data_IF_588168934989
#
_entry.id   IF_588168934989
#
_cell.length_a   1.000
_cell.length_b   1.000
_cell.length_c   1.000
_cell.angle_alpha   90.00
_cell.angle_beta   90.00
_cell.angle_gamma   90.00
#
_symmetry.space_group_name_H-M   'P 1'
#
loop_
_entity.id
_entity.type
_entity.pdbx_description
1 polymer ?
#
# COMPACT_ATOMS: atom_id res chain seq x y z
N UNK A 1 -1.36 34.01 7.93
CA UNK A 1 -1.03 32.89 8.16
C UNK A 1 -1.41 32.25 9.18
N UNK A 2 -3.04 31.34 8.69
CA UNK A 2 -3.93 30.60 9.44
C UNK A 2 -3.21 29.42 10.12
N UNK A 3 -2.45 29.06 10.81
CA UNK A 3 -1.88 27.95 11.91
C UNK A 3 -3.18 27.43 12.29
N UNK A 4 -3.53 26.52 11.64
CA UNK A 4 -4.80 24.98 11.81
C UNK A 4 -4.11 24.28 12.71
N UNK A 5 -3.53 24.25 14.14
CA UNK A 5 -2.88 23.36 15.20
C UNK A 5 -3.41 22.00 14.90
N UNK A 6 -4.19 21.99 14.43
CA UNK A 6 -4.64 20.33 14.10
C UNK A 6 -4.91 19.79 13.34
N UNK A 7 -4.57 20.37 11.97
CA UNK A 7 -4.38 19.57 10.64
C UNK A 7 -2.49 19.51 10.33
N UNK A 8 -1.58 20.24 11.53
CA UNK A 8 -0.59 19.85 11.00
C UNK A 8 -0.08 17.77 11.35
N UNK A 9 -0.16 17.51 12.32
CA UNK A 9 0.08 16.22 12.98
C UNK A 9 -0.29 15.44 11.46
N UNK A 10 -1.32 15.22 10.48
CA UNK A 10 -1.48 15.16 9.39
C UNK A 10 -0.80 15.11 8.47
N UNK A 11 -0.63 16.30 8.22
CA UNK A 11 0.20 16.83 7.23
C UNK A 11 1.73 16.46 7.47
N UNK A 12 2.29 16.72 8.64
CA UNK A 12 3.50 16.16 8.43
C UNK A 12 3.63 14.50 8.81
N UNK A 13 3.03 13.50 8.76
CA UNK A 13 3.13 11.92 8.66
C UNK A 13 3.59 11.80 6.91
N UNK A 14 2.91 12.23 6.18
CA UNK A 14 2.91 12.57 4.73
C UNK A 14 4.34 12.61 4.45
N UNK A 15 4.53 14.46 5.06
CA UNK A 15 5.74 15.11 4.68
C UNK A 15 7.38 13.94 5.10
N UNK A 16 7.15 13.29 6.43
CA UNK A 16 7.72 12.22 7.01
C UNK A 16 8.42 11.29 5.64
N UNK A 17 7.06 10.50 5.65
CA UNK A 17 7.21 8.72 4.82
C UNK A 17 7.50 9.86 3.50
N UNK A 18 7.33 10.98 2.76
CA UNK A 18 7.44 11.11 1.32
C UNK A 18 9.20 11.45 1.48
N UNK A 19 9.44 12.61 2.30
CA UNK A 19 11.26 12.15 2.43
C UNK A 19 11.75 10.88 2.41
N UNK A 20 11.08 10.08 3.17
CA UNK A 20 12.05 8.97 3.71
C UNK A 20 12.24 8.01 2.40
N UNK A 21 10.87 7.80 1.70
CA UNK A 21 10.45 6.97 0.83
C UNK A 21 11.59 7.32 -0.50
N UNK A 22 11.83 8.75 -0.81
CA UNK A 22 12.34 9.50 -2.26
C UNK A 22 14.09 9.48 -1.47
N UNK A 23 14.35 9.45 -0.12
CA UNK A 23 15.90 8.96 0.33
C UNK A 23 16.24 7.47 0.22
N UNK A 24 15.48 6.55 -0.01
CA UNK A 24 15.57 5.18 -0.33
C UNK A 24 15.86 5.25 -1.68
N UNK A 25 15.12 5.79 -2.48
CA UNK A 25 14.77 5.66 -3.88
C UNK A 25 16.18 6.22 -4.85
N UNK A 26 16.65 7.24 -3.90
CA UNK A 26 17.94 7.85 -4.02
C UNK A 26 19.17 6.84 -3.82
N UNK A 27 18.90 5.88 -2.88
CA UNK A 27 20.10 5.00 -2.78
C UNK A 27 19.80 3.84 -3.53
N UNK A 28 19.26 3.65 -4.16
CA UNK A 28 18.49 2.53 -5.02
C UNK A 28 18.12 1.35 -4.82
N UNK A 29 17.99 1.75 -2.89
CA UNK A 29 17.07 0.38 -2.37
C UNK A 29 15.88 0.18 -2.70
N UNK A 30 14.91 0.98 -3.09
CA UNK A 30 13.97 0.56 -3.21
C UNK A 30 13.64 1.23 -4.68
N UNK A 31 12.85 0.65 -5.63
CA UNK A 31 12.33 0.90 -6.80
C UNK A 31 10.58 1.04 -6.88
N UNK A 32 10.64 2.16 -7.17
CA UNK A 32 8.91 2.73 -7.12
C UNK A 32 8.32 2.57 -8.55
N UNK A 33 7.62 1.47 -8.93
CA UNK A 33 6.58 1.44 -10.23
C UNK A 33 5.35 1.05 -9.94
N UNK A 34 4.64 1.64 -10.72
CA UNK A 34 2.99 1.78 -11.12
C UNK A 34 2.44 0.52 -10.97
N UNK A 35 1.44 -0.45 -10.22
CA UNK A 35 0.74 -1.64 -10.34
C UNK A 35 -0.37 -1.03 -9.93
N UNK A 36 -1.01 -1.36 -10.87
CA UNK A 36 -2.78 -1.24 -11.62
C UNK A 36 -3.54 -1.97 -10.10
N UNK A 37 -4.35 -1.64 -9.44
CA UNK A 37 -5.63 -1.83 -8.44
C UNK A 37 -5.95 -3.24 -8.65
N UNK A 38 -5.88 -3.82 -10.06
CA UNK A 38 -6.66 -5.07 -10.72
C UNK A 38 -5.46 -6.00 -9.97
N UNK A 39 -4.29 -5.64 -10.05
CA UNK A 39 -3.37 -6.77 -9.87
C UNK A 39 -2.30 -6.57 -8.34
N UNK A 40 -2.49 -5.34 -7.86
CA UNK A 40 -2.34 -5.41 -6.48
C UNK A 40 -2.26 -6.18 -5.50
N UNK A 41 -1.41 -7.35 -5.63
CA UNK A 41 -1.79 -8.55 -4.44
C UNK A 41 -1.94 -8.16 -3.04
N UNK A 42 -1.20 -6.73 -2.87
CA UNK A 42 -0.95 -5.98 -1.17
C UNK A 42 -2.41 -5.73 -0.72
N UNK A 43 -3.30 -5.50 -1.52
CA UNK A 43 -4.94 -5.22 -1.55
C UNK A 43 -5.08 -6.33 -0.22
N UNK A 44 -5.15 -7.55 -0.79
CA UNK A 44 -5.39 -8.65 0.43
C UNK A 44 -4.79 -8.63 1.61
N UNK A 45 -4.02 -7.97 2.26
CA UNK A 45 -3.28 -8.12 3.82
C UNK A 45 -3.84 -6.59 3.69
N UNK A 46 -4.08 -5.13 3.37
CA UNK A 46 -4.16 -4.62 3.65
C UNK A 46 -5.91 -3.69 3.61
N UNK A 47 -6.87 -4.40 3.06
CA UNK A 47 -7.97 -3.88 2.58
C UNK A 47 -9.40 -5.19 3.11
N UNK A 48 -10.25 -4.94 3.53
CA UNK A 48 -11.19 -5.47 3.22
C UNK A 48 -12.15 -6.12 2.22
N UNK A 49 -11.25 -6.95 1.40
CA UNK A 49 -12.46 -7.22 0.22
C UNK A 49 -13.97 -7.83 0.12
N UNK A 50 -14.01 -7.91 -1.21
CA UNK A 50 -15.02 -8.08 -1.24
C UNK A 50 -14.92 -10.08 -1.80
N UNK A 51 -15.96 -10.50 -1.53
CA UNK A 51 -15.41 -12.58 -1.70
C UNK A 51 -14.78 -12.74 -3.02
N UNK A 52 -15.26 -12.00 -4.28
CA UNK A 52 -14.74 -11.91 -5.60
C UNK A 52 -13.10 -11.86 -5.74
N UNK A 53 -13.03 -10.64 -5.44
CA UNK A 53 -11.63 -9.97 -5.06
C UNK A 53 -10.66 -10.36 -4.44
N UNK A 54 -11.30 -10.96 -3.03
CA UNK A 54 -10.34 -11.97 -2.08
C UNK A 54 -10.04 -12.78 -3.08
N UNK A 55 -11.29 -13.36 -3.56
CA UNK A 55 -10.39 -15.19 -4.05
C UNK A 55 -10.09 -15.07 -5.19
N UNK A 56 -9.86 -13.93 -5.98
CA UNK A 56 -8.90 -13.35 -7.21
C UNK A 56 -7.24 -13.56 -6.67
N UNK A 57 -6.94 -12.63 -5.45
CA UNK A 57 -5.97 -11.74 -4.78
C UNK A 57 -5.51 -13.64 -4.09
N UNK A 58 -6.36 -14.16 -3.42
CA UNK A 58 -5.93 -15.32 -2.59
C UNK A 58 -5.17 -16.54 -3.64
N UNK A 59 -6.06 -16.69 -5.08
CA UNK A 59 -5.32 -17.47 -5.58
C UNK A 59 -3.92 -17.31 -6.64
N UNK A 60 -4.04 -15.48 -6.74
CA UNK A 60 -2.92 -15.30 -7.39
C UNK A 60 -1.78 -15.22 -6.25
N UNK A 61 -1.99 -15.47 -4.82
CA UNK A 61 -1.04 -15.65 -4.04
C UNK A 61 -0.60 -16.94 -3.66
N UNK A 62 -1.04 -17.80 -4.04
CA UNK A 62 -1.19 -19.25 -4.22
C UNK A 62 -1.41 -20.36 -3.15
N UNK A 63 -2.53 -18.89 -2.25
CA UNK A 63 -3.48 -19.85 -1.22
C UNK A 63 -4.53 -20.58 -2.16
N UNK A 64 -4.41 -21.90 -1.90
CA UNK A 64 -5.73 -23.22 -2.08
C UNK A 64 -6.19 -23.69 -1.33
N UNK A 65 -7.41 -23.66 -1.79
CA UNK A 65 -8.06 -24.13 -0.44
C UNK A 65 -7.65 -26.06 -0.62
N UNK A 66 -7.18 -26.66 0.97
CA UNK A 66 -6.93 -28.16 0.67
C UNK A 66 -8.50 -28.86 0.28
N UNK A 67 -8.27 -29.70 -0.75
CA UNK A 67 -9.46 -30.24 -0.58
C UNK A 67 -9.28 -32.22 -0.39
N UNK A 68 -9.90 -32.27 0.61
CA UNK A 68 -10.05 -33.48 1.62
C UNK A 68 -10.62 -34.49 0.99
#
# INVERSE_FOLDING_TARGET
MTKNPVNHGRAKHIDIKYHHIRDEVKHGEVLVEYCETATMLADILTKGLGGPRHKDLTMALGVYACSH
#
